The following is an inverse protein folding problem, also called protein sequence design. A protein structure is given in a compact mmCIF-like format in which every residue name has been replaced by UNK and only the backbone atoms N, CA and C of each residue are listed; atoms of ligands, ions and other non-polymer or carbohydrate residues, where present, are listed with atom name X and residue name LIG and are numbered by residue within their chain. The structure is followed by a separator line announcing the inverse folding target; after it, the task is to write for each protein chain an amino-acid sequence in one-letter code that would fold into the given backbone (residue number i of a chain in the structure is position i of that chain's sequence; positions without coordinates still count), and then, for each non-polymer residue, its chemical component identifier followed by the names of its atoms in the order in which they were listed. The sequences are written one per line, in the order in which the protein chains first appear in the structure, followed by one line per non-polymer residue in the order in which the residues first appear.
data_IF_040622161444
#
_entry.id   IF_040622161444
#
_cell.length_a   1.000
_cell.length_b   1.000
_cell.length_c   1.000
_cell.angle_alpha   90.00
_cell.angle_beta   90.00
_cell.angle_gamma   90.00
#
_symmetry.space_group_name_H-M   'P 1'
#
loop_
_entity.id
_entity.type
_entity.pdbx_description
1 polymer ?
#
# COMPACT_ATOMS: atom_id res chain seq x y z
N UNK A 1 -30.90 6.20 34.89
CA UNK A 1 -32.37 5.65 34.45
C UNK A 1 -32.06 4.92 32.88
N UNK A 2 -32.01 3.80 32.85
CA UNK A 2 -31.97 2.78 31.48
C UNK A 2 -33.43 2.58 31.31
N UNK A 3 -33.64 3.28 29.74
CA UNK A 3 -34.41 2.32 29.07
C UNK A 3 -34.13 1.36 27.70
N UNK A 4 -34.59 0.50 28.05
CA UNK A 4 -34.32 -0.84 27.30
C UNK A 4 -35.54 -0.28 26.14
N UNK A 5 -35.20 -0.76 24.70
CA UNK A 5 -36.18 -1.30 23.50
C UNK A 5 -35.85 -2.67 23.37
N UNK A 6 -37.19 -2.50 23.64
CA UNK A 6 -37.70 -4.24 23.08
C UNK A 6 -38.40 -4.81 21.97
N UNK A 7 -37.71 -5.47 20.90
CA UNK A 7 -38.96 -6.74 20.00
C UNK A 7 -38.40 -5.89 18.89
N UNK A 8 -38.83 -6.26 16.99
CA UNK A 8 -39.07 -7.87 17.86
C UNK A 8 -38.05 -8.57 16.37
N UNK A 9 -37.94 -9.75 17.25
CA UNK A 9 -37.99 -11.06 15.89
C UNK A 9 -38.68 -11.36 14.71
N UNK A 10 -38.12 -11.61 13.72
CA UNK A 10 -38.00 -12.38 12.64
C UNK A 10 -36.66 -12.60 12.26
N UNK A 11 -37.35 -14.21 12.58
CA UNK A 11 -36.78 -15.47 12.00
C UNK A 11 -37.12 -15.68 10.19
N UNK A 12 -36.28 -15.78 9.53
CA UNK A 12 -36.08 -16.18 8.23
C UNK A 12 -35.02 -17.26 8.07
N UNK A 13 -35.88 -18.61 8.46
CA UNK A 13 -34.99 -19.64 8.35
C UNK A 13 -35.41 -20.55 6.53
N UNK A 14 -34.45 -21.37 5.67
CA UNK A 14 -34.71 -21.58 4.40
C UNK A 14 -33.85 -21.30 3.44
N UNK A 15 -32.90 -22.42 2.49
CA UNK A 15 -32.54 -23.08 2.79
C UNK A 15 -31.37 -23.53 1.67
N UNK A 16 -30.36 -24.16 2.52
CA UNK A 16 -30.03 -24.91 2.10
C UNK A 16 -29.38 -25.25 0.11
N UNK A 17 -27.92 -24.74 -0.35
CA UNK A 17 -27.67 -25.85 -1.51
C UNK A 17 -26.35 -25.76 -1.48
N UNK A 18 -25.76 -26.72 -1.42
CA UNK A 18 -24.39 -27.39 -1.29
C UNK A 18 -24.04 -27.93 -2.87
N UNK A 19 -23.21 -27.36 -3.93
CA UNK A 19 -23.01 -28.14 -4.97
C UNK A 19 -21.56 -29.06 -4.43
N UNK A 20 -22.18 -30.38 -3.84
CA UNK A 20 -20.74 -31.28 -4.05
C UNK A 20 -20.22 -31.81 -5.28
N UNK A 21 -19.21 -31.12 -5.68
CA UNK A 21 -18.51 -31.85 -6.85
C UNK A 21 -17.38 -33.18 -6.57
N UNK A 22 -18.15 -34.37 -6.34
CA UNK A 22 -18.27 -35.49 -6.68
C UNK A 22 -17.91 -35.76 -8.17
N UNK A 23 -16.59 -36.24 -8.67
CA UNK A 23 -16.57 -37.05 -9.56
C UNK A 23 -14.84 -36.67 -10.46
N UNK A 24 -14.45 -38.33 -10.47
CA UNK A 24 -13.63 -37.85 -11.36
C UNK A 24 -12.58 -39.21 -11.23
N UNK A 25 -12.65 -40.52 -11.11
CA UNK A 25 -12.17 -41.39 -10.92
C UNK A 25 -11.18 -41.57 -12.26
N UNK A 26 -10.09 -41.71 -12.48
CA UNK A 26 -9.05 -42.65 -13.34
C UNK A 26 -9.12 -42.06 -15.20
N UNK A 27 -8.14 -42.75 -15.73
CA UNK A 27 -6.84 -43.30 -15.73
C UNK A 27 -5.58 -42.89 -16.13
N UNK A 28 -4.78 -43.52 -15.60
CA UNK A 28 -3.24 -43.55 -15.86
C UNK A 28 -3.00 -43.81 -17.46
N UNK A 29 -2.16 -42.42 -17.64
CA UNK A 29 -2.16 -42.68 -19.52
C UNK A 29 -0.22 -42.38 -19.29
N UNK A 30 0.58 -43.76 -19.46
CA UNK A 30 1.74 -43.90 -19.91
C UNK A 30 1.87 -42.73 -20.18
N UNK A 31 3.21 -42.45 -20.33
CA UNK A 31 4.22 -40.94 -20.74
C UNK A 31 5.30 -41.90 -21.22
N UNK A 32 4.99 -41.44 -22.72
CA UNK A 32 6.05 -42.12 -23.94
C UNK A 32 6.95 -40.99 -23.74
N UNK A 33 8.41 -41.94 -23.99
CA UNK A 33 9.16 -40.96 -24.21
C UNK A 33 9.64 -39.57 -24.79
N UNK A 34 10.05 -38.61 -24.03
CA UNK A 34 9.99 -37.12 -24.57
C UNK A 34 11.49 -37.12 -25.80
N UNK A 35 11.64 -36.49 -26.58
CA UNK A 35 12.05 -35.99 -27.56
C UNK A 35 13.41 -34.82 -26.71
N UNK A 36 14.90 -34.88 -27.60
CA UNK A 36 15.71 -34.72 -26.32
C UNK A 36 15.57 -33.26 -26.24
N UNK A 37 16.44 -32.33 -25.44
CA UNK A 37 16.28 -30.96 -24.64
C UNK A 37 16.82 -30.20 -25.68
N UNK A 38 16.02 -29.75 -26.14
CA UNK A 38 16.35 -28.29 -26.77
C UNK A 38 16.59 -27.24 -25.88
N UNK A 39 17.66 -26.83 -25.90
CA UNK A 39 18.37 -25.49 -24.47
C UNK A 39 17.55 -24.58 -24.56
N UNK A 40 16.60 -23.64 -23.96
CA UNK A 40 16.16 -22.94 -24.14
C UNK A 40 16.89 -21.79 -23.18
N UNK A 41 17.01 -21.37 -24.57
CA UNK A 41 18.22 -19.78 -23.75
C UNK A 41 17.41 -19.06 -23.44
N UNK A 42 17.33 -19.06 -22.15
CA UNK A 42 16.61 -18.21 -21.09
C UNK A 42 17.33 -16.57 -21.21
N UNK A 43 16.49 -15.74 -22.26
CA UNK A 43 15.94 -14.69 -22.38
C UNK A 43 16.80 -13.66 -20.95
N UNK A 44 17.14 -13.02 -20.87
CA UNK A 44 16.89 -12.06 -19.34
C UNK A 44 15.33 -11.73 -19.20
N UNK A 45 14.41 -12.09 -18.43
CA UNK A 45 13.09 -12.05 -18.32
C UNK A 45 13.13 -10.66 -17.44
N UNK A 46 12.55 -9.53 -18.30
CA UNK A 46 12.14 -8.65 -17.76
C UNK A 46 11.37 -8.26 -16.45
N UNK A 47 11.86 -8.09 -15.37
CA UNK A 47 11.23 -7.72 -13.90
C UNK A 47 9.94 -7.47 -14.45
N UNK A 48 9.01 -8.06 -13.59
CA UNK A 48 7.73 -7.48 -14.04
C UNK A 48 7.65 -6.18 -13.67
N UNK A 49 6.45 -5.21 -14.45
CA UNK A 49 6.49 -3.94 -13.40
C UNK A 49 6.40 -3.33 -12.73
N UNK A 50 6.85 -3.19 -11.72
CA UNK A 50 6.70 -2.92 -10.08
C UNK A 50 5.85 -1.87 -9.71
N UNK A 51 4.86 -1.83 -9.61
CA UNK A 51 3.80 -1.14 -8.72
C UNK A 51 4.48 -0.51 -7.75
N UNK A 52 4.85 1.14 -7.50
CA UNK A 52 5.66 1.98 -6.93
C UNK A 52 4.92 1.68 -5.02
N UNK A 53 5.36 1.35 -4.51
CA UNK A 53 5.75 1.53 -3.41
C UNK A 53 5.81 2.71 -2.14
N UNK A 54 6.49 3.71 -2.71
CA UNK A 54 7.26 5.27 -2.67
C UNK A 54 6.24 5.48 -1.76
N UNK A 55 6.29 5.79 -0.82
CA UNK A 55 5.60 6.95 0.42
C UNK A 55 6.09 8.26 0.49
N UNK A 56 5.57 9.02 0.42
CA UNK A 56 6.11 10.57 0.51
C UNK A 56 5.84 11.04 1.66
N UNK A 57 6.52 11.85 2.65
CA UNK A 57 6.36 12.43 4.01
C UNK A 57 6.65 13.74 4.44
N UNK A 58 5.99 14.42 4.85
CA UNK A 58 6.53 15.67 5.59
C UNK A 58 6.19 15.18 6.94
N UNK A 59 7.20 15.44 7.93
CA UNK A 59 7.54 15.48 9.53
C UNK A 59 7.45 16.52 10.09
N UNK A 60 7.51 17.13 10.85
CA UNK A 60 7.85 17.99 11.69
C UNK A 60 8.62 17.19 13.00
N UNK A 61 9.35 17.31 13.42
CA UNK A 61 11.09 17.20 14.24
C UNK A 61 10.56 18.68 15.07
N UNK A 62 11.32 18.29 16.20
CA UNK A 62 11.50 19.28 17.30
C UNK A 62 12.08 20.60 16.62
N UNK A 63 12.46 20.77 15.99
CA UNK A 63 13.19 21.69 15.50
C UNK A 63 12.88 22.30 13.95
N UNK A 64 12.81 21.35 13.48
CA UNK A 64 12.41 21.68 11.89
C UNK A 64 11.29 20.95 10.94
N UNK A 65 11.07 20.90 9.87
CA UNK A 65 10.58 19.97 9.07
C UNK A 65 11.13 19.62 7.94
N UNK A 66 10.72 17.57 7.60
CA UNK A 66 11.92 17.08 6.85
C UNK A 66 10.88 16.16 5.92
N UNK A 67 11.10 16.44 4.68
CA UNK A 67 10.57 15.56 3.54
C UNK A 67 11.74 14.41 3.86
N UNK A 68 10.81 13.01 3.51
CA UNK A 68 12.04 11.89 2.76
C UNK A 68 10.09 10.84 2.59
N UNK A 69 10.86 10.13 1.77
CA UNK A 69 10.20 9.11 1.35
C UNK A 69 10.83 7.45 1.54
N UNK A 70 9.49 6.79 1.77
CA UNK A 70 10.16 5.04 2.55
C UNK A 70 9.31 3.94 1.15
N UNK A 71 10.65 3.41 0.88
CA UNK A 71 10.33 2.83 -0.10
C UNK A 71 10.39 1.29 0.72
N UNK A 72 9.30 0.89 1.03
CA UNK A 72 9.18 -0.63 2.01
C UNK A 72 9.76 -0.51 3.19
N UNK A 73 11.35 -0.83 3.19
CA UNK A 73 12.02 -0.35 5.07
C UNK A 73 13.06 1.13 5.25
N UNK A 74 13.18 1.22 3.69
CA UNK A 74 14.55 1.84 3.74
C UNK A 74 13.58 3.50 3.47
N UNK A 75 14.33 4.24 3.87
CA UNK A 75 13.84 5.95 4.23
C UNK A 75 15.11 6.34 3.19
N UNK A 76 14.68 7.31 2.94
CA UNK A 76 15.70 8.52 2.17
C UNK A 76 16.11 9.30 2.77
N UNK A 77 17.07 9.99 2.42
CA UNK A 77 17.19 11.42 3.37
C UNK A 77 16.78 12.24 2.90
N UNK A 78 16.67 12.63 4.60
CA UNK A 78 15.75 13.84 4.94
C UNK A 78 15.79 15.06 4.54
N UNK A 79 14.96 16.00 3.43
CA UNK A 79 15.53 16.80 3.17
C UNK A 79 15.01 18.17 3.98
N UNK A 80 15.14 18.91 4.45
CA UNK A 80 14.93 20.27 5.19
C UNK A 80 13.59 21.44 4.53
N UNK A 81 12.65 21.61 5.26
CA UNK A 81 11.41 22.17 3.90
C UNK A 81 10.96 22.99 5.32
N UNK A 82 10.33 24.47 5.11
CA UNK A 82 9.65 25.26 5.93
C UNK A 82 8.57 24.54 6.47
N UNK A 83 8.23 24.65 7.75
CA UNK A 83 6.73 24.03 8.06
C UNK A 83 5.93 24.69 7.95
N UNK A 84 4.26 23.96 7.71
CA UNK A 84 3.27 24.61 7.67
C UNK A 84 2.70 24.44 8.63
N UNK A 85 2.07 25.84 8.96
CA UNK A 85 1.93 26.45 10.32
C UNK A 85 0.66 25.48 11.46
N UNK A 86 0.13 24.45 10.41
CA UNK A 86 -1.18 23.57 11.42
C UNK A 86 -0.10 22.51 11.87
N UNK A 87 1.03 22.22 11.36
CA UNK A 87 1.85 21.01 11.31
C UNK A 87 2.75 20.86 12.92
N UNK A 88 2.03 19.80 14.27
CA UNK A 88 2.43 19.87 15.21
C UNK A 88 4.06 18.96 15.13
N UNK A 89 4.68 19.39 16.57
CA UNK A 89 5.31 18.49 16.21
C UNK A 89 5.30 16.73 16.78
N UNK A 90 5.79 15.85 16.16
CA UNK A 90 5.19 13.99 16.06
C UNK A 90 4.43 14.02 15.15
N UNK A 91 3.96 15.22 14.49
CA UNK A 91 2.95 15.23 13.28
C UNK A 91 3.74 14.65 11.82
N UNK A 92 2.82 14.55 10.83
CA UNK A 92 3.77 13.64 9.57
C UNK A 92 2.21 13.92 8.72
N UNK A 93 2.82 14.45 7.37
CA UNK A 93 1.68 14.71 6.54
C UNK A 93 2.35 13.81 5.14
N UNK A 94 1.16 12.79 5.14
CA UNK A 94 1.43 12.24 4.18
C UNK A 94 0.52 11.93 2.46
N UNK A 95 1.91 11.77 1.49
CA UNK A 95 0.53 11.78 -0.02
C UNK A 95 -0.02 10.69 -0.11
N UNK A 96 -1.26 10.73 -0.33
CA UNK A 96 -2.18 9.42 -1.36
C UNK A 96 -2.84 10.08 -1.88
N UNK A 97 -1.83 9.81 -3.35
CA UNK A 97 -2.18 9.96 -4.64
C UNK A 97 -2.21 11.85 -5.34
N UNK A 98 -3.97 12.80 -4.98
CA UNK A 98 -4.17 13.97 -5.31
C UNK A 98 -4.41 14.55 -4.24
N UNK A 99 -4.42 13.86 -2.81
CA UNK A 99 -4.87 14.50 -1.68
C UNK A 99 -3.20 14.49 -0.46
N UNK A 100 -3.91 14.84 0.63
CA UNK A 100 -2.74 14.65 1.56
C UNK A 100 -3.41 14.15 3.04
N UNK A 101 -2.63 13.34 3.40
CA UNK A 101 -3.49 12.85 4.42
C UNK A 101 -2.51 13.25 5.87
N UNK A 102 -2.83 13.59 7.02
CA UNK A 102 -2.09 13.45 8.10
C UNK A 102 -2.32 12.10 9.37
N UNK A 103 -1.04 12.50 9.65
CA UNK A 103 -0.98 10.83 10.51
C UNK A 103 -0.09 11.32 11.75
N UNK A 104 -0.75 10.69 13.16
CA UNK A 104 -0.56 11.50 14.76
C UNK A 104 -1.12 12.26 15.31
N UNK A 105 -2.54 12.88 15.11
CA UNK A 105 -3.07 13.64 15.84
C UNK A 105 -4.78 13.10 15.13
N UNK A 106 -5.65 12.65 15.84
CA UNK A 106 -7.05 12.33 15.85
C UNK A 106 -8.04 13.03 15.27
N UNK A 107 -8.11 14.61 16.54
CA UNK A 107 -9.21 15.39 16.12
C UNK A 107 -8.30 16.93 15.58
N UNK A 108 -8.93 17.20 13.90
CA UNK A 108 -8.92 18.70 13.81
C UNK A 108 -9.79 19.13 13.09
N UNK A 109 -10.24 19.99 12.78
CA UNK A 109 -11.78 20.28 11.77
C UNK A 109 -11.05 20.78 10.76
N UNK A 110 -10.03 20.98 10.42
CA UNK A 110 -9.09 21.90 9.35
C UNK A 110 -8.26 20.77 8.37
N UNK A 111 -9.20 20.79 6.77
CA UNK A 111 -8.59 20.15 6.40
C UNK A 111 -7.05 20.44 5.78
N UNK A 112 -6.32 18.86 5.12
CA UNK A 112 -5.08 19.21 5.60
C UNK A 112 -4.38 19.69 3.71
N UNK A 113 -3.83 20.74 4.09
CA UNK A 113 -3.46 21.51 2.80
C UNK A 113 -2.01 20.67 2.34
N UNK A 114 -1.91 20.45 0.80
CA UNK A 114 -0.74 19.54 0.82
C UNK A 114 0.75 20.63 0.36
N UNK A 115 1.76 20.36 1.45
CA UNK A 115 2.83 21.34 1.22
C UNK A 115 3.20 21.04 0.15
N UNK A 116 3.90 22.59 -0.92
CA UNK A 116 4.57 22.35 -1.97
C UNK A 116 5.88 21.67 -2.26
N UNK A 117 6.70 21.29 -1.42
CA UNK A 117 7.96 20.75 -1.46
C UNK A 117 7.56 19.16 -1.21
N UNK A 118 6.39 18.90 -0.47
CA UNK A 118 5.90 17.16 -0.30
C UNK A 118 5.28 16.87 -1.70
N UNK A 119 4.62 17.76 -2.40
CA UNK A 119 4.14 17.46 -4.02
C UNK A 119 5.40 17.59 -4.39
N UNK A 120 6.36 18.06 -4.87
CA UNK A 120 7.06 18.28 -5.77
C UNK A 120 8.03 16.71 -5.84
N UNK A 121 8.35 16.28 -4.63
CA UNK A 121 9.17 15.47 -3.74
C UNK A 121 7.88 13.83 -4.28
N UNK A 122 7.04 13.83 -4.29
CA UNK A 122 6.30 12.81 -4.99
C UNK A 122 5.88 12.54 -6.28
N UNK A 123 6.32 13.74 -7.14
CA UNK A 123 6.58 13.84 -8.73
C UNK A 123 7.60 13.38 -9.14
N UNK A 124 8.94 13.48 -8.45
CA UNK A 124 10.42 13.16 -8.55
C UNK A 124 10.34 11.73 -8.85
N UNK A 125 10.46 11.29 -9.80
CA UNK A 125 11.00 9.61 -9.88
C UNK A 125 11.59 9.02 -9.32
N UNK A 126 11.71 8.32 -8.64
CA UNK A 126 13.34 7.73 -7.75
C UNK A 126 14.10 7.48 -8.76
N UNK A 127 15.22 8.13 -8.57
CA UNK A 127 16.51 7.83 -9.34
C UNK A 127 16.97 6.70 -9.74
N UNK A 128 17.60 6.32 -10.76
CA UNK A 128 17.97 5.59 -11.35
C UNK A 128 18.70 4.57 -9.98
N UNK A 129 19.67 5.49 -9.03
CA UNK A 129 20.45 4.89 -8.44
C UNK A 129 19.98 4.31 -7.07
N UNK A 130 18.03 4.40 -6.70
CA UNK A 130 17.66 3.98 -5.75
C UNK A 130 18.02 2.21 -5.17
N UNK A 131 18.56 1.68 -6.28
CA UNK A 131 18.83 -0.17 -5.92
C UNK A 131 20.37 -0.80 -6.35
N UNK A 132 21.40 0.13 -4.71
CA UNK A 132 22.24 -0.73 -4.88
C UNK A 132 22.75 -0.26 -3.58
N UNK A 133 24.12 -0.83 -2.48
CA UNK A 133 23.90 -2.14 -2.38
C UNK A 133 22.64 -2.63 -1.68
#
# INVERSE_FOLDING_TARGET
MRVFFCGPFRVFLLAAFLPACRGGDAPEATPAPAPPDTAFSAAPSAAPPRRPTIRHYLARTAERCEVHSVDRDVVSPATQTPCPQDLQVGERIRVMGKSCLREGSTERTQPVVCPGALLSAAREPPGPDGGAP
#
